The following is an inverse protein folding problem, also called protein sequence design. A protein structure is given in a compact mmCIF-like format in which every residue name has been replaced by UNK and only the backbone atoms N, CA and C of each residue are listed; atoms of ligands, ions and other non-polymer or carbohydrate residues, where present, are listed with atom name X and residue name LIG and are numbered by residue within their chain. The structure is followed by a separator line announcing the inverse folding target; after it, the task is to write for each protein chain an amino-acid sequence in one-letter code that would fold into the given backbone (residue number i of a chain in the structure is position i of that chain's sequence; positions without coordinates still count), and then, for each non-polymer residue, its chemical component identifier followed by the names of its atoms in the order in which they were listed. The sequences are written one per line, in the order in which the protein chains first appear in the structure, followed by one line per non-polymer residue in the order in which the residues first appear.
data_IF_413837045719
#
_entry.id   IF_413837045719
#
_cell.length_a   1.000
_cell.length_b   1.000
_cell.length_c   1.000
_cell.angle_alpha   90.00
_cell.angle_beta   90.00
_cell.angle_gamma   90.00
#
_symmetry.space_group_name_H-M   'P 1'
#
loop_
_entity.id
_entity.type
_entity.pdbx_description
1 polymer ?
#
# COMPACT_ATOMS: atom_id res chain seq x y z
N UNK A 1 -50.99 -7.24 -46.41
CA UNK A 1 -50.24 -6.31 -45.52
C UNK A 1 -50.13 -6.90 -44.64
N UNK A 2 -48.98 -7.40 -44.15
CA UNK A 2 -48.57 -8.14 -42.86
C UNK A 2 -47.98 -7.32 -41.52
N UNK A 3 -48.53 -7.77 -40.46
CA UNK A 3 -48.26 -6.93 -39.01
C UNK A 3 -46.81 -6.82 -38.73
N UNK A 4 -46.07 -5.66 -38.59
CA UNK A 4 -45.26 -6.09 -38.44
C UNK A 4 -44.87 -6.44 -36.61
N UNK A 5 -44.02 -7.17 -35.99
CA UNK A 5 -44.10 -7.75 -34.61
C UNK A 5 -42.95 -7.13 -34.44
N UNK A 6 -43.54 -6.06 -33.67
CA UNK A 6 -42.53 -5.31 -32.60
C UNK A 6 -41.32 -5.83 -31.84
N UNK A 7 -39.78 -6.01 -32.56
CA UNK A 7 -38.98 -6.65 -31.72
C UNK A 7 -38.96 -6.28 -30.36
N UNK A 8 -39.11 -6.30 -29.02
CA UNK A 8 -38.84 -5.65 -27.93
C UNK A 8 -37.31 -5.99 -27.67
N UNK A 9 -36.12 -5.36 -28.00
CA UNK A 9 -34.96 -5.09 -28.06
C UNK A 9 -34.70 -5.39 -25.89
N UNK A 10 -34.32 -6.85 -25.85
CA UNK A 10 -34.27 -6.92 -24.09
C UNK A 10 -33.02 -6.06 -23.88
N UNK A 11 -32.56 -4.79 -23.61
CA UNK A 11 -31.53 -4.13 -22.78
C UNK A 11 -31.25 -5.36 -22.11
N UNK A 12 -29.89 -6.16 -22.32
CA UNK A 12 -28.84 -6.72 -21.64
C UNK A 12 -28.55 -6.08 -20.47
N UNK A 13 -28.57 -6.46 -19.11
CA UNK A 13 -27.98 -6.18 -18.10
C UNK A 13 -27.14 -4.96 -18.22
N UNK A 14 -27.17 -3.84 -17.61
CA UNK A 14 -26.26 -2.50 -17.83
C UNK A 14 -25.08 -3.01 -16.78
N UNK A 15 -23.77 -3.17 -17.48
CA UNK A 15 -22.45 -3.45 -17.04
C UNK A 15 -22.60 -2.29 -16.17
N UNK A 16 -22.81 -2.24 -15.02
CA UNK A 16 -22.22 -1.49 -13.97
C UNK A 16 -21.25 -1.07 -13.95
N UNK A 17 -20.87 0.38 -13.96
CA UNK A 17 -19.33 0.81 -13.98
C UNK A 17 -18.88 0.12 -12.90
N UNK A 18 -17.61 0.07 -13.25
CA UNK A 18 -16.34 -0.57 -12.27
C UNK A 18 -15.71 -0.18 -11.47
N UNK A 19 -15.94 0.15 -9.60
CA UNK A 19 -15.61 0.83 -8.70
C UNK A 19 -14.14 1.39 -9.33
N UNK A 20 -13.89 2.61 -9.33
CA UNK A 20 -12.55 3.03 -9.05
C UNK A 20 -11.69 3.60 -8.19
N UNK A 21 -10.30 2.76 -8.30
CA UNK A 21 -9.67 3.14 -6.88
C UNK A 21 -8.63 4.51 -6.65
N UNK A 22 -8.89 5.51 -5.97
CA UNK A 22 -8.47 6.56 -6.19
C UNK A 22 -6.96 6.63 -5.31
N UNK A 23 -5.49 6.15 -5.52
CA UNK A 23 -4.55 6.00 -4.58
C UNK A 23 -3.77 7.61 -4.42
N UNK A 24 -2.99 7.66 -3.21
CA UNK A 24 -2.00 8.53 -2.69
C UNK A 24 -1.02 8.11 -1.77
N UNK A 25 -0.11 8.47 -2.25
CA UNK A 25 1.19 7.33 -1.25
C UNK A 25 2.17 8.83 -1.10
N UNK A 26 3.08 8.50 -0.38
CA UNK A 26 4.25 8.90 0.60
C UNK A 26 5.13 7.73 0.89
N UNK A 27 6.68 8.13 0.54
CA UNK A 27 7.41 7.40 1.16
C UNK A 27 8.67 8.42 1.21
N UNK A 28 9.83 8.31 2.49
CA UNK A 28 10.80 8.84 2.62
C UNK A 28 11.68 8.23 3.65
N UNK A 29 13.07 8.14 3.53
CA UNK A 29 13.62 7.86 4.39
C UNK A 29 14.00 8.74 5.62
N UNK A 30 14.85 8.30 6.45
CA UNK A 30 14.76 9.04 8.04
C UNK A 30 15.35 10.20 7.76
N UNK A 31 15.09 10.90 8.45
CA UNK A 31 16.11 12.47 8.57
C UNK A 31 17.78 12.23 8.33
N UNK A 32 18.20 13.22 7.59
CA UNK A 32 19.92 12.55 7.33
C UNK A 32 19.82 11.32 6.01
N UNK A 33 19.45 10.33 6.07
CA UNK A 33 19.89 9.39 4.93
C UNK A 33 19.26 9.58 3.35
N UNK A 34 19.91 9.76 2.70
CA UNK A 34 19.98 9.79 1.45
C UNK A 34 18.66 8.74 0.33
N UNK A 35 19.37 7.40 0.89
CA UNK A 35 18.32 6.36 0.29
C UNK A 35 17.51 5.76 1.22
N UNK A 36 16.28 5.82 0.54
CA UNK A 36 15.20 4.96 0.50
C UNK A 36 15.04 3.43 0.09
N UNK A 37 14.98 2.90 0.99
CA UNK A 37 15.07 1.04 1.19
C UNK A 37 13.82 0.60 0.83
N UNK A 38 12.30 1.32 1.19
CA UNK A 38 11.18 1.19 1.14
C UNK A 38 10.80 1.70 -0.56
N UNK A 39 9.80 0.48 -0.75
CA UNK A 39 9.41 1.05 -2.19
C UNK A 39 7.83 0.90 -2.37
N UNK A 40 6.84 2.28 -2.91
CA UNK A 40 5.57 2.10 -2.86
C UNK A 40 5.54 1.57 -4.57
N UNK A 41 4.49 1.14 -5.12
CA UNK A 41 4.24 0.83 -6.19
C UNK A 41 2.88 0.88 -6.57
N UNK A 42 3.11 0.92 -8.20
CA UNK A 42 1.39 0.68 -8.57
C UNK A 42 1.80 -0.32 -10.08
N UNK A 43 1.07 -1.41 -10.01
CA UNK A 43 0.72 -1.52 -11.47
C UNK A 43 -0.63 -1.78 -12.06
N UNK A 44 -1.32 -1.02 -12.44
CA UNK A 44 -3.06 -1.49 -13.20
C UNK A 44 -3.58 -1.47 -11.38
N UNK A 45 -4.30 -2.15 -11.32
CA UNK A 45 -5.48 -2.53 -9.99
C UNK A 45 -4.64 -3.00 -8.68
N UNK A 46 -3.43 -3.35 -9.01
CA UNK A 46 -2.22 -3.42 -8.30
C UNK A 46 -1.85 -2.44 -7.58
N UNK A 47 -1.48 -2.11 -6.14
CA UNK A 47 -1.01 -1.37 -5.23
C UNK A 47 -0.42 -1.92 -4.10
N UNK A 48 1.15 -1.53 -3.65
CA UNK A 48 1.65 -1.94 -2.76
C UNK A 48 2.87 -0.96 -1.95
N UNK A 49 2.77 -1.52 -0.92
CA UNK A 49 4.14 -1.10 -0.22
C UNK A 49 4.99 -2.38 0.31
N UNK A 50 6.58 -1.98 -0.27
CA UNK A 50 7.40 -3.21 0.39
C UNK A 50 7.96 -2.61 1.27
N UNK A 51 8.96 -3.10 2.04
CA UNK A 51 9.83 -2.72 3.17
C UNK A 51 11.35 -2.92 2.59
N UNK A 52 12.42 -2.26 3.17
CA UNK A 52 13.58 -2.68 2.77
C UNK A 52 14.25 -3.79 3.57
N UNK A 53 14.51 -4.62 3.30
CA UNK A 53 15.33 -5.81 4.02
C UNK A 53 16.48 -5.24 5.02
N UNK A 54 16.25 -5.16 6.07
CA UNK A 54 17.89 -4.72 7.23
C UNK A 54 18.37 -6.05 7.09
N UNK A 55 19.71 -6.16 6.11
CA UNK A 55 20.42 -7.47 6.20
C UNK A 55 21.24 -7.35 7.56
N UNK A 56 21.42 -8.45 7.88
CA UNK A 56 22.19 -8.19 9.84
C UNK A 56 23.85 -8.31 8.54
N UNK A 57 24.74 -7.84 9.61
CA UNK A 57 25.99 -7.58 9.21
C UNK A 57 26.66 -8.87 9.21
N UNK A 58 27.28 -9.38 7.86
CA UNK A 58 27.82 -10.76 7.92
C UNK A 58 27.57 -11.47 6.97
N UNK A 59 26.02 -11.38 7.22
CA UNK A 59 24.80 -12.52 6.42
C UNK A 59 24.74 -12.32 4.90
N UNK A 60 25.32 -13.68 3.97
CA UNK A 60 25.53 -13.68 2.74
C UNK A 60 23.97 -13.72 2.16
N UNK A 61 23.64 -12.69 1.71
CA UNK A 61 22.33 -12.34 0.76
C UNK A 61 22.52 -13.25 -0.64
N UNK A 62 23.23 -14.00 -1.10
CA UNK A 62 24.00 -14.37 -2.70
C UNK A 62 23.77 -13.38 -3.13
N UNK A 63 23.65 -12.15 -3.32
CA UNK A 63 23.93 -10.87 -3.52
C UNK A 63 24.99 -9.87 -3.76
N UNK A 64 25.03 -9.54 -5.39
CA UNK A 64 26.08 -8.18 -4.21
C UNK A 64 25.41 -7.05 -4.21
N UNK A 65 24.10 -6.90 -4.77
CA UNK A 65 23.69 -5.60 -4.32
C UNK A 65 22.69 -5.25 -3.49
N UNK A 66 22.42 -4.24 -2.94
CA UNK A 66 21.44 -3.99 -1.32
C UNK A 66 20.09 -4.25 -1.79
N UNK A 67 19.49 -3.95 0.05
CA UNK A 67 17.67 -3.94 -0.50
C UNK A 67 17.01 -2.72 -1.10
N UNK A 68 17.85 -1.92 -1.15
CA UNK A 68 16.85 -1.02 -2.28
C UNK A 68 16.76 -1.93 -3.81
N UNK A 69 17.94 -2.11 -4.12
CA UNK A 69 17.71 -3.16 -5.82
C UNK A 69 17.21 -4.08 -5.56
N UNK A 70 17.04 -4.44 -4.66
CA UNK A 70 15.89 -6.39 -4.37
C UNK A 70 14.79 -5.95 -3.97
N UNK A 71 14.13 -5.26 -3.51
CA UNK A 71 12.95 -4.34 -3.77
C UNK A 71 12.39 -3.79 -4.91
N UNK A 72 13.01 -2.57 -5.53
CA UNK A 72 13.18 -2.48 -6.80
C UNK A 72 12.62 -3.70 -7.79
N UNK A 73 13.82 -4.73 -7.65
CA UNK A 73 13.48 -5.50 -8.71
C UNK A 73 11.80 -6.76 -8.55
N UNK A 74 12.14 -6.72 -6.97
CA UNK A 74 10.23 -7.80 -6.73
C UNK A 74 9.75 -6.88 -7.16
N UNK A 75 9.20 -5.81 -7.04
CA UNK A 75 7.87 -4.61 -7.26
C UNK A 75 8.05 -5.25 -9.07
N UNK A 76 8.94 -4.65 -9.69
CA UNK A 76 8.83 -5.18 -11.33
C UNK A 76 8.47 -6.42 -11.63
N UNK A 77 8.80 -7.40 -11.38
CA UNK A 77 8.92 -8.76 -11.12
C UNK A 77 7.16 -8.84 -10.85
N UNK A 78 6.52 -8.29 -9.57
CA UNK A 78 4.96 -8.57 -9.16
C UNK A 78 4.09 -7.57 -10.03
N UNK A 79 4.67 -6.38 -10.99
CA UNK A 79 3.77 -5.82 -12.24
C UNK A 79 3.75 -6.51 -13.01
N UNK A 80 5.20 -7.72 -13.39
CA UNK A 80 5.16 -8.40 -14.91
C UNK A 80 4.49 -9.69 -14.57
N UNK A 81 4.30 -9.93 -13.20
CA UNK A 81 3.28 -11.04 -12.48
C UNK A 81 1.88 -11.16 -12.57
N UNK A 82 1.29 -9.73 -13.17
CA UNK A 82 0.22 -9.71 -13.75
C UNK A 82 -0.01 -10.91 -14.73
N UNK A 83 0.85 -11.02 -15.69
CA UNK A 83 0.61 -12.09 -16.49
C UNK A 83 1.84 -13.01 -16.21
N UNK A 84 2.88 -13.64 -14.98
CA UNK A 84 3.53 -14.43 -14.65
C UNK A 84 4.13 -14.97 -13.31
N UNK A 85 4.53 -15.72 -12.91
CA UNK A 85 4.98 -16.62 -12.24
C UNK A 85 6.26 -16.02 -10.98
N UNK A 86 5.72 -16.47 -9.52
CA UNK A 86 6.72 -15.35 -8.15
C UNK A 86 7.97 -15.66 -7.88
N UNK A 87 8.38 -15.09 -6.82
CA UNK A 87 9.76 -15.20 -6.42
C UNK A 87 9.50 -14.20 -5.38
N UNK A 88 10.10 -15.14 -3.91
CA UNK A 88 10.54 -14.61 -3.01
C UNK A 88 11.56 -14.47 -2.81
N UNK A 89 12.04 -13.38 -1.83
CA UNK A 89 13.34 -12.93 -1.55
C UNK A 89 14.23 -13.94 -0.73
N UNK A 90 15.21 -13.73 -0.62
CA UNK A 90 16.44 -14.58 0.46
C UNK A 90 15.71 -15.72 0.84
N UNK A 91 14.43 -15.45 2.08
CA UNK A 91 13.82 -17.15 2.07
C UNK A 91 12.20 -17.26 1.32
N UNK A 92 12.34 -17.65 0.17
CA UNK A 92 10.94 -17.55 -0.58
C UNK A 92 9.96 -18.53 0.38
N UNK A 93 9.96 -19.29 1.62
CA UNK A 93 9.20 -19.98 2.26
C UNK A 93 8.21 -18.20 3.00
N UNK A 94 8.98 -17.36 3.26
CA UNK A 94 7.91 -16.44 4.08
C UNK A 94 7.33 -15.72 2.77
N UNK A 95 7.14 -16.35 2.20
CA UNK A 95 5.65 -15.85 1.15
C UNK A 95 4.49 -16.76 1.84
N UNK A 96 4.47 -17.89 2.11
CA UNK A 96 3.55 -18.44 2.50
C UNK A 96 3.39 -18.35 3.72
N UNK A 97 4.05 -17.69 4.49
CA UNK A 97 3.15 -16.89 6.27
C UNK A 97 2.81 -15.74 5.81
N UNK A 98 2.12 -15.49 4.50
CA UNK A 98 1.27 -14.60 4.15
C UNK A 98 -0.24 -14.52 4.84
N UNK A 99 -0.82 -13.26 5.40
CA UNK A 99 -2.03 -13.01 5.75
C UNK A 99 -2.36 -12.97 4.21
N UNK A 100 -3.69 -13.42 3.88
CA UNK A 100 -4.50 -12.95 2.76
C UNK A 100 -5.90 -12.54 2.85
N UNK A 101 -6.55 -11.87 2.24
CA UNK A 101 -7.99 -11.92 2.19
C UNK A 101 -8.56 -11.11 1.26
N UNK A 102 -10.07 -10.60 0.85
CA UNK A 102 -10.48 -10.32 0.20
C UNK A 102 -12.04 -9.89 0.88
N UNK A 103 -12.29 -8.40 0.74
CA UNK A 103 -13.08 -7.43 0.96
C UNK A 103 -13.55 -7.11 -0.16
N UNK A 104 -15.37 -7.46 0.00
CA UNK A 104 -16.62 -6.49 -1.48
C UNK A 104 -16.22 -5.08 -1.72
N UNK A 105 -16.02 -5.26 -3.04
CA UNK A 105 -15.85 -3.42 -3.40
C UNK A 105 -17.18 -2.81 -3.69
N UNK A 106 -18.47 -3.55 -3.72
CA UNK A 106 -19.88 -3.01 -3.63
C UNK A 106 -20.35 -4.25 -2.83
N UNK A 107 -21.65 -3.39 -2.87
CA UNK A 107 -22.82 -3.56 -1.38
C UNK A 107 -22.80 -2.64 -0.24
N UNK A 108 -23.75 -3.16 0.50
CA UNK A 108 -23.35 -2.30 2.48
C UNK A 108 -22.21 -2.62 3.22
N UNK A 109 -21.56 -4.00 3.01
CA UNK A 109 -19.77 -4.38 3.28
C UNK A 109 -18.93 -4.05 2.31
N UNK A 110 -18.76 -3.12 1.47
CA UNK A 110 -18.15 -2.59 0.74
C UNK A 110 -16.90 -1.76 1.25
N UNK A 111 -15.67 -2.21 0.93
CA UNK A 111 -14.76 -1.27 1.34
C UNK A 111 -14.74 0.18 0.75
N UNK A 112 -14.50 0.91 1.58
CA UNK A 112 -14.37 2.19 1.36
C UNK A 112 -13.08 3.09 1.22
N UNK A 113 -12.22 2.67 2.18
CA UNK A 113 -10.76 3.05 2.42
C UNK A 113 -10.03 2.26 2.83
N UNK A 114 -8.83 1.92 2.72
CA UNK A 114 -7.82 1.39 2.79
C UNK A 114 -6.27 2.28 2.78
N UNK A 115 -5.35 1.86 3.59
CA UNK A 115 -4.21 2.02 4.10
C UNK A 115 -3.00 1.36 3.96
N UNK A 116 -2.18 1.18 3.49
CA UNK A 116 -0.80 0.23 3.16
C UNK A 116 0.39 0.74 4.07
N UNK A 117 0.88 -0.06 5.14
CA UNK A 117 2.06 0.92 5.94
C UNK A 117 3.05 -0.01 5.62
N UNK A 118 4.66 0.90 5.61
CA UNK A 118 5.68 -0.16 6.40
C UNK A 118 6.02 0.17 8.09
N UNK A 119 6.18 -0.69 8.54
CA UNK A 119 6.79 -0.52 9.93
C UNK A 119 7.23 0.64 10.60
N UNK A 120 7.92 1.40 9.80
CA UNK A 120 8.31 2.42 9.75
C UNK A 120 7.29 3.61 9.72
N UNK A 121 6.20 3.91 9.20
CA UNK A 121 4.65 4.47 9.56
C UNK A 121 4.03 3.71 10.32
N UNK A 122 4.14 2.77 10.53
CA UNK A 122 3.14 1.75 11.63
C UNK A 122 3.19 2.76 13.09
N UNK A 123 4.42 3.06 13.55
CA UNK A 123 5.02 3.12 15.02
C UNK A 123 4.28 5.00 15.27
N UNK A 124 3.38 5.81 14.46
CA UNK A 124 2.67 6.41 14.87
C UNK A 124 1.42 6.02 15.76
N UNK A 125 1.37 4.82 15.57
CA UNK A 125 -0.11 4.39 16.61
C UNK A 125 0.95 3.09 17.26
N UNK A 126 1.63 2.17 16.66
CA UNK A 126 2.13 1.14 17.62
C UNK A 126 3.63 1.55 18.82
N UNK A 127 4.12 2.68 18.49
CA UNK A 127 5.23 3.09 19.23
C UNK A 127 5.31 3.91 19.92
N UNK A 128 4.61 4.94 19.35
CA UNK A 128 4.58 6.33 19.67
C UNK A 128 3.26 7.08 20.51
N UNK A 129 2.33 6.02 19.51
CA UNK A 129 0.70 6.13 20.23
C UNK A 129 -0.08 7.30 20.27
N UNK A 130 0.11 8.15 19.32
CA UNK A 130 0.32 9.17 18.69
C UNK A 130 -1.48 8.87 17.88
N UNK A 131 -2.09 8.24 17.75
CA UNK A 131 -3.68 7.93 17.20
C UNK A 131 -3.57 6.63 17.80
N UNK A 132 -5.00 6.09 17.38
CA UNK A 132 -5.25 4.47 17.02
C UNK A 132 -5.42 4.49 15.43
N UNK A 133 -5.73 3.44 14.94
CA UNK A 133 -6.03 3.24 13.71
C UNK A 133 -6.78 3.76 13.00
N UNK A 134 -7.79 4.16 13.94
CA UNK A 134 -9.14 4.95 12.68
C UNK A 134 -8.78 6.35 12.59
N UNK A 135 -7.84 7.00 13.82
CA UNK A 135 -7.26 8.13 13.51
C UNK A 135 -6.31 8.33 12.67
N UNK A 136 -5.34 7.22 12.73
CA UNK A 136 -4.71 7.10 11.39
C UNK A 136 -4.99 6.94 9.66
N UNK A 137 -6.32 6.65 9.64
CA UNK A 137 -7.00 6.45 8.38
C UNK A 137 -7.69 8.08 8.11
N UNK A 138 -8.52 8.48 8.97
CA UNK A 138 -8.52 9.88 8.95
C UNK A 138 -7.93 10.93 8.39
N UNK A 139 -6.03 10.80 9.74
CA UNK A 139 -5.11 11.69 8.76
C UNK A 139 -4.68 11.52 7.60
N UNK A 140 -4.46 9.99 7.06
CA UNK A 140 -4.11 9.90 5.75
C UNK A 140 -5.76 10.43 5.00
N UNK A 141 -7.00 10.45 5.29
CA UNK A 141 -8.00 10.42 4.14
C UNK A 141 -8.10 12.28 4.20
N UNK A 142 -7.81 13.04 5.05
CA UNK A 142 -8.25 14.39 5.32
C UNK A 142 -6.30 14.55 4.20
N UNK A 143 -5.67 14.72 4.98
CA UNK A 143 -4.26 15.24 4.99
C UNK A 143 -3.30 14.45 3.78
N UNK A 144 -3.34 13.56 3.49
CA UNK A 144 -2.53 12.29 2.80
C UNK A 144 -1.93 11.57 3.31
N UNK A 145 -1.35 10.97 2.64
CA UNK A 145 -0.21 9.81 3.33
C UNK A 145 1.44 10.84 3.98
N UNK A 146 1.42 11.88 3.36
CA UNK A 146 2.23 12.63 3.58
C UNK A 146 2.27 13.02 5.07
N UNK A 147 1.15 13.68 5.62
CA UNK A 147 0.97 14.39 7.04
C UNK A 147 1.16 13.00 7.85
N UNK A 148 1.12 11.77 7.67
CA UNK A 148 1.30 10.96 8.86
C UNK A 148 3.12 10.88 8.68
N UNK A 149 3.54 10.87 7.59
CA UNK A 149 4.93 10.71 7.66
C UNK A 149 5.75 11.60 8.44
N UNK A 150 4.96 12.99 8.27
CA UNK A 150 5.14 14.09 8.86
C UNK A 150 5.27 14.11 10.17
N UNK A 151 3.68 13.60 11.26
CA UNK A 151 3.68 13.29 12.38
C UNK A 151 5.07 12.68 13.05
N UNK A 152 5.18 10.95 12.00
CA UNK A 152 6.11 10.48 12.57
C UNK A 152 7.80 10.65 12.91
N UNK A 153 7.65 12.01 11.65
CA UNK A 153 9.22 12.97 11.73
C UNK A 153 9.23 13.85 12.99
N UNK A 154 7.66 14.44 13.28
CA UNK A 154 7.84 15.06 14.57
C UNK A 154 7.77 14.23 15.86
N UNK A 155 7.51 13.14 15.82
CA UNK A 155 7.34 12.25 16.91
C UNK A 155 9.11 11.97 16.88
N UNK A 156 9.46 10.99 16.23
CA UNK A 156 11.22 10.94 16.04
C UNK A 156 11.92 11.90 16.68
N UNK A 157 11.65 13.19 16.23
CA UNK A 157 12.56 14.61 16.35
C UNK A 157 12.41 15.05 18.25
N UNK A 158 11.08 14.85 18.93
CA UNK A 158 10.91 15.01 20.51
C UNK A 158 10.95 13.50 21.31
N UNK A 159 11.39 12.68 20.38
CA UNK A 159 11.76 11.07 21.37
C UNK A 159 12.98 10.73 20.73
N UNK A 160 13.91 11.76 20.82
CA UNK A 160 14.94 11.46 20.79
C UNK A 160 15.87 10.17 21.02
N UNK A 161 15.62 9.79 22.35
CA UNK A 161 16.46 8.62 23.34
C UNK A 161 14.96 7.53 23.32
N UNK A 162 14.48 7.21 22.44
CA UNK A 162 13.29 6.34 22.60
C UNK A 162 13.62 5.44 21.63
N UNK A 163 14.14 3.94 22.22
CA UNK A 163 14.57 2.53 21.39
C UNK A 163 13.69 1.80 20.47
N UNK A 164 13.65 2.61 19.30
CA UNK A 164 13.69 1.07 18.36
C UNK A 164 14.95 0.59 18.51
N UNK A 165 14.48 -0.71 18.84
CA UNK A 165 15.86 -1.77 18.78
C UNK A 165 16.66 -1.71 18.07
N UNK A 166 16.69 -1.11 17.53
CA UNK A 166 18.31 -1.01 16.83
C UNK A 166 18.80 0.60 16.24
N UNK A 167 17.63 1.49 15.77
CA UNK A 167 17.16 2.49 15.20
C UNK A 167 16.84 3.54 15.27
N UNK A 168 17.26 5.10 15.44
CA UNK A 168 16.24 6.36 16.15
C UNK A 168 15.04 6.55 15.04
N UNK A 169 15.45 6.41 14.10
CA UNK A 169 14.33 6.92 12.89
C UNK A 169 14.43 5.39 11.80
N UNK A 170 13.28 5.45 10.86
CA UNK A 170 13.11 4.23 9.67
C UNK A 170 12.28 5.05 8.44
N UNK A 171 12.59 4.26 7.15
CA UNK A 171 12.26 4.84 5.65
C UNK A 171 10.49 4.33 6.37
N UNK A 172 9.43 5.77 6.44
CA UNK A 172 8.48 5.68 6.38
C UNK A 172 7.50 5.26 4.82
N UNK A 173 6.56 4.57 4.87
CA UNK A 173 5.86 4.47 3.40
C UNK A 173 4.24 4.20 3.86
N UNK A 174 3.87 4.87 3.45
CA UNK A 174 1.92 4.74 3.49
C UNK A 174 1.59 4.76 1.77
N UNK A 175 0.59 4.05 1.27
CA UNK A 175 -0.43 4.54 0.49
C UNK A 175 -1.52 3.90 1.11
N UNK A 176 -2.30 5.23 0.51
CA UNK A 176 -4.45 5.51 0.86
C UNK A 176 -4.42 5.10 -0.54
N UNK A 177 -5.60 4.29 0.23
CA UNK A 177 -6.60 3.78 -1.25
C UNK A 177 -8.08 4.01 -1.29
N UNK A 178 -8.71 5.02 -1.89
CA UNK A 178 -10.42 5.27 -1.70
C UNK A 178 -10.59 4.67 -2.72
N UNK A 179 -11.82 3.88 -2.47
CA UNK A 179 -12.73 3.32 -3.65
C UNK A 179 -14.34 4.10 -3.28
N UNK A 180 -14.22 4.69 -4.44
CA UNK A 180 -15.07 5.26 -5.21
C UNK A 180 -16.63 4.34 -5.48
N UNK A 181 -18.21 4.96 -4.96
CA UNK A 181 -18.66 4.25 -5.95
C UNK A 181 -19.27 4.47 -7.06
N UNK A 182 -19.86 3.30 -7.68
CA UNK A 182 -20.23 3.81 -8.98
C UNK A 182 -21.20 5.01 -9.14
N UNK A 183 -21.58 5.20 -8.18
CA UNK A 183 -23.37 6.19 -7.90
C UNK A 183 -22.30 7.56 -7.50
N UNK A 184 -21.31 8.00 -7.19
CA UNK A 184 -21.01 9.09 -7.21
C UNK A 184 -20.07 10.05 -8.13
N UNK A 185 -20.09 9.85 -9.15
CA UNK A 185 -19.82 10.34 -10.54
C UNK A 185 -20.86 11.28 -11.01
N UNK A 186 -21.99 11.40 -10.30
CA UNK A 186 -23.02 12.18 -11.01
C UNK A 186 -23.40 13.17 -10.04
N UNK A 187 -22.69 14.37 -9.48
CA UNK A 187 -22.71 15.85 -9.03
C UNK A 187 -22.21 16.63 -9.88
#
# INVERSE_FOLDING_TARGET
MPEAVSEERRRGPAVGVAPTMRVRSASAPPPGRAVNEDLVFRFGPLVGVLDGATVPEGFDTGCVHGPQWYVRHLAARLGLAEHGYWVAAADPDAAYQAVVGTLPLRGPEALRRAVLLTDGASVAVEEFGLLDWADLLDVVSAGGPGALVDLVRAAERDHPDRPRRHKPADDASAVYCEFTRSDDSGA
#
